data_IF_989405489637
#
_entry.id   IF_989405489637
#
_cell.length_a   1.000
_cell.length_b   1.000
_cell.length_c   1.000
_cell.angle_alpha   90.00
_cell.angle_beta   90.00
_cell.angle_gamma   90.00
#
_symmetry.space_group_name_H-M   'P 1'
#
loop_
_entity.id
_entity.type
_entity.pdbx_description
1 polymer ?
#
# COMPACT_ATOMS: atom_id res chain seq x y z
N UNK A 1 13.96 -14.23 5.92
CA UNK A 1 13.22 -15.42 5.54
C UNK A 1 12.61 -15.57 4.01
N UNK A 2 12.87 -16.30 3.52
CA UNK A 2 12.45 -16.65 1.52
C UNK A 2 10.94 -16.02 1.96
N UNK A 3 10.61 -15.20 0.55
CA UNK A 3 9.24 -15.18 0.54
C UNK A 3 8.04 -16.63 0.36
N UNK A 4 7.11 -15.79 1.17
CA UNK A 4 5.50 -16.78 1.23
C UNK A 4 4.36 -15.93 1.15
N UNK A 5 3.83 -16.32 0.05
CA UNK A 5 2.45 -15.61 -0.17
C UNK A 5 1.50 -16.21 1.15
N UNK A 6 1.24 -14.29 1.78
CA UNK A 6 0.82 -15.16 3.12
C UNK A 6 -0.96 -15.64 2.80
N UNK A 7 -1.15 -16.53 3.33
CA UNK A 7 -2.77 -17.01 3.64
C UNK A 7 -3.50 -16.20 4.71
N UNK A 8 -3.61 -15.25 4.34
CA UNK A 8 -4.07 -14.28 4.69
C UNK A 8 -5.34 -13.36 3.43
N UNK A 9 -6.76 -13.08 3.98
CA UNK A 9 -7.63 -12.28 2.97
C UNK A 9 -7.32 -10.91 2.71
N UNK A 10 -7.10 -10.81 0.92
CA UNK A 10 -6.80 -10.00 0.48
C UNK A 10 -7.15 -9.81 -0.60
N UNK A 11 -7.61 -8.97 -1.88
CA UNK A 11 -7.20 -8.56 -2.82
C UNK A 11 -6.40 -8.79 -3.64
N UNK A 12 -5.32 -8.88 -3.10
CA UNK A 12 -3.83 -8.99 -3.74
C UNK A 12 -3.58 -10.83 -3.75
N UNK A 13 -4.19 -11.57 -2.98
CA UNK A 13 -4.06 -13.05 -2.34
C UNK A 13 -3.45 -13.50 -3.59
N UNK A 14 -5.13 -13.55 -4.41
CA UNK A 14 -5.15 -14.95 -5.31
C UNK A 14 -4.28 -14.99 -6.63
N UNK A 15 -3.59 -13.25 -6.78
CA UNK A 15 -2.63 -12.67 -7.91
C UNK A 15 -1.19 -12.95 -7.49
N UNK A 16 -1.18 -12.88 -5.99
CA UNK A 16 0.23 -13.04 -5.52
C UNK A 16 0.57 -11.40 -5.72
N UNK A 17 -0.23 -10.50 -5.58
CA UNK A 17 0.53 -9.10 -5.74
C UNK A 17 2.16 -8.82 -4.89
N UNK A 18 1.73 -9.42 -3.38
CA UNK A 18 2.58 -9.98 -2.56
C UNK A 18 4.09 -10.03 -2.33
N UNK A 19 4.03 -10.57 -3.87
CA UNK A 19 5.48 -11.29 -4.56
C UNK A 19 6.06 -9.73 -5.33
N UNK A 20 5.08 -8.81 -6.05
CA UNK A 20 5.80 -7.86 -6.23
C UNK A 20 5.80 -6.95 -5.25
N UNK A 21 5.41 -6.54 -4.35
CA UNK A 21 5.43 -5.80 -3.08
C UNK A 21 6.93 -6.19 -2.37
N UNK A 22 7.27 -7.19 -2.19
CA UNK A 22 8.51 -8.02 -1.33
C UNK A 22 9.59 -7.92 -2.46
N UNK A 23 9.60 -7.90 -3.36
CA UNK A 23 10.65 -7.91 -4.86
C UNK A 23 10.60 -6.51 -4.90
N UNK A 24 10.21 -5.11 -4.78
CA UNK A 24 9.82 -3.70 -4.82
C UNK A 24 10.84 -3.55 -3.23
N UNK A 25 10.84 -3.78 -2.28
CA UNK A 25 11.47 -3.89 -1.10
C UNK A 25 12.65 -4.09 -1.07
N UNK A 26 13.06 -5.49 -1.41
CA UNK A 26 14.39 -5.66 -1.82
C UNK A 26 15.14 -4.85 -2.68
N UNK A 27 14.82 -4.63 -3.99
CA UNK A 27 14.98 -3.43 -4.66
C UNK A 27 15.80 -2.30 -4.36
N UNK A 28 14.90 -1.88 -2.95
CA UNK A 28 14.69 -0.39 -3.65
C UNK A 28 15.27 -0.23 -1.94
N UNK A 29 15.01 -1.20 -0.59
CA UNK A 29 15.67 -1.24 0.62
C UNK A 29 15.19 0.01 1.52
N UNK A 30 14.61 0.31 1.12
CA UNK A 30 13.45 1.43 2.08
C UNK A 30 13.66 0.88 3.62
N UNK A 31 14.10 2.04 4.52
CA UNK A 31 14.28 2.32 5.86
C UNK A 31 13.22 2.59 6.83
N UNK A 32 11.99 3.20 6.06
CA UNK A 32 11.00 4.04 6.61
C UNK A 32 9.96 3.69 5.63
N UNK A 33 9.05 2.67 5.11
CA UNK A 33 7.73 2.32 4.71
C UNK A 33 6.78 2.91 5.44
N UNK A 34 5.66 3.23 4.93
CA UNK A 34 4.15 4.10 5.55
C UNK A 34 3.42 2.82 4.72
N UNK A 35 2.76 2.19 5.45
CA UNK A 35 1.05 2.10 4.47
C UNK A 35 -0.13 2.51 5.17
N UNK A 36 -0.81 2.44 3.83
CA UNK A 36 -2.43 3.10 4.40
C UNK A 36 -3.21 2.14 4.16
N UNK A 37 -4.45 1.41 4.47
CA UNK A 37 -5.29 0.74 4.08
C UNK A 37 -4.67 -0.70 4.27
N UNK A 38 -4.18 -1.33 5.27
CA UNK A 38 -4.08 -2.62 5.79
C UNK A 38 -4.73 -3.88 6.02
N UNK A 39 -6.41 -3.49 5.82
CA UNK A 39 -7.39 -4.64 6.52
C UNK A 39 -6.57 -5.87 7.40
N UNK A 40 -6.18 -7.37 6.73
CA UNK A 40 -5.99 -7.94 7.24
C UNK A 40 -4.53 -8.09 7.33
N UNK A 41 -3.64 -7.32 6.54
CA UNK A 41 -2.37 -6.93 6.80
C UNK A 41 -1.55 -7.91 5.83
N UNK A 42 -1.91 -8.48 4.72
CA UNK A 42 -1.41 -9.47 3.90
C UNK A 42 -0.02 -8.40 3.00
N UNK A 43 -0.51 -7.91 2.62
CA UNK A 43 0.71 -6.36 1.85
C UNK A 43 1.79 -6.06 2.90
N UNK A 44 0.99 -5.73 3.97
CA UNK A 44 1.82 -5.43 5.32
C UNK A 44 2.91 -6.74 5.46
N UNK A 45 2.42 -7.52 5.84
CA UNK A 45 3.29 -9.05 5.57
C UNK A 45 3.90 -9.34 4.88
N UNK A 46 3.87 -9.57 3.21
CA UNK A 46 4.72 -9.16 1.94
C UNK A 46 5.76 -8.31 2.55
N UNK A 47 5.41 -7.42 2.21
CA UNK A 47 6.82 -5.83 2.52
C UNK A 47 7.73 -6.23 3.74
N UNK A 48 7.23 -6.66 5.25
CA UNK A 48 7.94 -7.47 6.09
C UNK A 48 8.82 -7.87 5.87
N UNK A 49 8.29 -9.26 5.51
CA UNK A 49 8.90 -10.45 4.74
C UNK A 49 10.34 -10.22 4.07
N UNK A 50 10.14 -9.15 3.18
CA UNK A 50 11.43 -8.42 2.80
C UNK A 50 12.56 -7.82 3.43
N UNK A 51 11.42 -6.89 4.33
CA UNK A 51 12.93 -6.18 5.30
C UNK A 51 13.64 -7.49 6.19
N UNK A 52 12.71 -8.20 6.65
CA UNK A 52 13.31 -9.67 7.22
C UNK A 52 14.69 -10.00 6.56
N UNK A 53 14.56 -10.42 5.43
CA UNK A 53 15.80 -10.86 4.27
C UNK A 53 16.87 -9.14 4.30
N UNK A 54 16.63 -8.64 4.52
CA UNK A 54 17.44 -7.47 4.30
C UNK A 54 18.06 -6.81 5.64
N UNK A 55 17.25 -7.83 6.78
CA UNK A 55 17.79 -7.32 8.36
C UNK A 55 17.29 -6.15 8.57
N UNK A 56 16.70 -5.19 7.72
CA UNK A 56 16.47 -4.21 9.14
C UNK A 56 15.51 -2.95 8.07
N UNK A 57 14.70 -2.04 8.29
CA UNK A 57 14.07 -1.28 8.17
C UNK A 57 12.67 -1.58 8.83
N UNK A 58 11.43 -0.40 8.60
CA UNK A 58 10.00 -0.41 9.24
C UNK A 58 9.17 -0.41 8.78
N UNK A 59 8.10 -0.67 9.05
CA UNK A 59 6.44 0.02 8.51
C UNK A 59 5.74 0.50 9.40
N UNK A 60 4.92 1.58 8.85
CA UNK A 60 4.48 2.06 9.98
C UNK A 60 2.68 2.22 9.22
N UNK A 61 1.97 1.21 10.01
CA UNK A 61 0.73 0.78 9.50
C UNK A 61 -0.45 1.69 9.15
N UNK A 62 -0.73 1.79 8.78
CA UNK A 62 -1.89 3.18 9.05
C UNK A 62 -3.31 1.97 8.81
N UNK A 63 -4.44 2.47 9.40
CA UNK A 63 -5.52 1.78 9.20
C UNK A 63 -6.65 2.45 10.05
N UNK A 64 -8.11 2.63 9.73
CA UNK A 64 -8.90 2.65 10.10
C UNK A 64 -9.78 1.86 11.61
N UNK A 65 -9.26 0.36 11.17
CA UNK A 65 -9.88 -0.67 11.90
C UNK A 65 -11.28 -0.99 12.28
N UNK A 66 -11.91 -1.24 13.26
CA UNK A 66 -13.19 -1.56 13.62
C UNK A 66 -13.67 0.16 13.79
N UNK A 67 -13.35 1.43 13.55
CA UNK A 67 -13.64 2.45 13.39
C UNK A 67 -14.39 2.60 11.82
N UNK A 68 -14.13 1.75 10.68
CA UNK A 68 -14.44 1.82 9.71
C UNK A 68 -15.92 1.06 9.66
N UNK A 69 -16.92 1.56 8.90
CA UNK A 69 -18.00 1.23 8.92
C UNK A 69 -18.05 0.08 7.81
N UNK A 70 -17.58 -0.22 6.51
CA UNK A 70 -17.49 -0.86 5.80
C UNK A 70 -16.41 -2.04 6.22
N UNK A 71 -16.58 -3.27 5.11
CA UNK A 71 -15.17 -4.26 5.54
C UNK A 71 -14.25 -3.62 6.30
N UNK A 72 -13.68 -4.60 7.20
CA UNK A 72 -12.63 -3.67 7.97
C UNK A 72 -12.15 -5.28 8.69
N UNK A 73 -11.02 -5.23 10.17
CA UNK A 73 -10.33 -5.83 10.70
C UNK A 73 -10.23 -5.09 12.24
N UNK A 74 -9.66 -5.78 12.99
CA UNK A 74 -9.70 -5.15 14.70
C UNK A 74 -8.02 -5.61 14.62
N UNK A 75 -7.47 -4.16 15.22
CA UNK A 75 -5.92 -4.47 15.56
C UNK A 75 -5.31 -5.61 16.11
N UNK A 76 -6.11 -6.67 17.04
CA UNK A 76 -6.18 -7.65 17.61
C UNK A 76 -6.03 -8.96 15.81
N UNK A 77 -6.66 -8.50 15.09
CA UNK A 77 -6.75 -9.47 14.26
C UNK A 77 -5.56 -9.26 13.01
N UNK A 78 -5.41 -7.85 12.58
CA UNK A 78 -4.28 -7.55 11.75
C UNK A 78 -3.08 -8.27 12.33
N UNK A 79 -2.79 -7.62 14.21
CA UNK A 79 -1.40 -7.95 14.62
C UNK A 79 -1.25 -10.01 14.86
N UNK A 80 -2.37 -10.77 14.90
CA UNK A 80 -2.13 -12.04 15.38
C UNK A 80 -1.74 -12.30 13.88
N UNK A 81 -2.14 -12.03 12.50
CA UNK A 81 -1.87 -12.46 11.07
C UNK A 81 -0.09 -12.18 11.43
N UNK A 82 0.54 -10.88 11.57
CA UNK A 82 1.64 -10.05 11.61
C UNK A 82 2.09 -10.83 12.29
N UNK A 83 1.96 -11.98 13.38
CA UNK A 83 2.85 -12.48 14.66
C UNK A 83 2.99 -14.40 13.71
N UNK A 84 1.75 -14.10 13.15
CA UNK A 84 1.81 -15.70 12.55
C UNK A 84 3.12 -16.13 11.27
N UNK A 85 3.71 -14.49 10.63
CA UNK A 85 4.57 -14.76 9.78
C UNK A 85 5.69 -14.35 10.59
N UNK A 86 6.04 -14.31 11.62
CA UNK A 86 7.14 -13.59 12.53
C UNK A 86 7.69 -12.49 12.26
N UNK A 87 6.61 -11.37 12.16
CA UNK A 87 7.16 -9.97 10.97
C UNK A 87 7.00 -8.94 12.29
N UNK A 88 6.10 -9.40 12.99
CA UNK A 88 5.81 -8.26 14.27
C UNK A 88 6.91 -7.14 14.55
N UNK A 89 8.47 -7.65 14.11
CA UNK A 89 9.18 -6.58 15.01
C UNK A 89 9.56 -5.79 13.74
N UNK A 90 9.04 -5.84 13.08
CA UNK A 90 9.61 -4.97 11.91
C UNK A 90 8.19 -3.75 11.42
N UNK A 91 7.18 -4.54 12.61
CA UNK A 91 5.62 -3.27 11.68
C UNK A 91 4.83 -2.53 13.16
N UNK A 92 4.33 -1.50 13.24
CA UNK A 92 3.72 -0.77 14.24
C UNK A 92 2.23 -0.47 13.56
N UNK A 93 1.25 -0.95 14.01
CA UNK A 93 0.01 -0.72 13.87
C UNK A 93 -0.30 0.62 14.16
N UNK A 94 -1.04 1.38 13.48
CA UNK A 94 -1.63 2.77 14.00
C UNK A 94 -2.73 2.72 13.85
N UNK A 95 -4.03 3.25 14.40
CA UNK A 95 -5.23 3.64 13.88
C UNK A 95 -5.19 4.98 13.35
N UNK A 96 -5.13 5.39 12.35
CA UNK A 96 -5.58 7.03 11.86
C UNK A 96 -6.18 6.95 10.82
N UNK A 97 -6.96 8.29 10.36
CA UNK A 97 -7.10 7.96 9.05
C UNK A 97 -6.30 8.75 8.69
N UNK A 98 -6.73 8.64 7.12
CA UNK A 98 -5.29 9.02 6.06
C UNK A 98 -5.27 10.44 5.58
N UNK A 99 -6.49 11.08 5.92
CA UNK A 99 -6.71 12.88 5.43
C UNK A 99 -6.27 12.94 6.46
N UNK A 100 -6.40 12.65 7.77
CA UNK A 100 -5.35 13.45 8.60
C UNK A 100 -3.76 13.35 8.53
N UNK A 101 -3.54 11.83 8.09
CA UNK A 101 -2.13 11.71 7.69
C UNK A 101 -1.60 12.54 6.25
N UNK A 102 -2.61 13.56 5.38
CA UNK A 102 -1.81 13.91 4.33
C UNK A 102 -1.77 15.15 4.45
N UNK A 103 -2.56 16.10 5.73
CA UNK A 103 -2.38 17.78 6.11
C UNK A 103 -0.60 17.25 7.03
N UNK A 104 0.03 16.37 7.16
CA UNK A 104 1.37 16.44 7.24
C UNK A 104 1.92 15.06 7.56
N UNK A 105 2.37 14.42 6.34
CA UNK A 105 2.73 13.66 5.85
C UNK A 105 4.47 13.68 6.46
N UNK A 106 4.88 12.46 7.34
CA UNK A 106 5.67 12.25 7.66
C UNK A 106 6.96 11.74 6.38
N UNK A 107 8.34 11.95 6.91
CA UNK A 107 9.45 11.35 6.23
C UNK A 107 9.29 9.83 5.58
N UNK A 108 9.16 9.52 4.58
CA UNK A 108 9.02 7.67 4.56
C UNK A 108 9.97 7.45 2.97
N UNK A 109 10.74 6.52 2.82
CA UNK A 109 11.63 6.16 1.62
C UNK A 109 10.60 5.67 0.75
N UNK A 110 9.50 4.73 0.83
CA UNK A 110 8.39 4.33 0.55
C UNK A 110 7.12 4.26 1.23
N UNK A 111 5.97 4.65 0.21
CA UNK A 111 4.94 4.45 0.90
C UNK A 111 4.00 4.16 -0.13
N UNK A 112 2.96 2.54 0.50
CA UNK A 112 1.80 2.24 -0.17
C UNK A 112 0.60 1.95 0.29
N UNK A 113 -0.43 2.72 -0.91
CA UNK A 113 -1.76 2.90 -0.30
C UNK A 113 -2.20 2.25 -0.91
N UNK A 114 -3.82 1.52 -0.33
CA UNK A 114 -4.36 0.50 -0.63
C UNK A 114 -6.16 1.14 0.19
N UNK A 115 -6.57 1.77 0.11
CA UNK A 115 -7.65 2.50 0.15
C UNK A 115 -8.62 3.10 -0.10
N UNK A 116 -8.59 3.54 -1.49
CA UNK A 116 -9.41 4.25 -2.68
C UNK A 116 -8.12 4.54 -3.98
N UNK A 117 -8.80 3.69 -4.68
CA UNK A 117 -8.25 3.57 -6.25
C UNK A 117 -9.20 4.51 -7.15
N UNK A 118 -9.19 5.90 -6.73
CA UNK A 118 -9.71 6.75 -7.20
C UNK A 118 -8.87 8.19 -7.61
N UNK A 119 -8.95 8.43 -8.92
CA UNK A 119 -8.10 9.37 -9.71
C UNK A 119 -7.37 10.76 -8.28
N UNK A 120 -9.05 10.86 -7.38
CA UNK A 120 -8.98 12.21 -6.61
C UNK A 120 -8.22 12.03 -5.77
N UNK A 121 -8.04 10.82 -4.95
CA UNK A 121 -7.07 10.25 -3.82
C UNK A 121 -5.94 10.70 -4.33
N UNK A 122 -5.20 9.65 -5.59
CA UNK A 122 -4.17 9.87 -5.94
C UNK A 122 -3.51 11.41 -6.29
N UNK A 123 -4.39 12.30 -6.44
CA UNK A 123 -4.23 13.68 -6.54
C UNK A 123 -3.65 14.18 -5.70
N UNK A 124 -4.57 13.78 -4.45
CA UNK A 124 -4.70 14.41 -3.19
C UNK A 124 -2.50 14.45 -2.78
N UNK A 125 -3.15 12.64 -2.73
CA UNK A 125 -1.38 11.93 -2.57
C UNK A 125 -0.51 12.73 -2.85
N UNK A 126 -0.25 12.48 -4.04
CA UNK A 126 0.57 13.00 -4.86
C UNK A 126 1.07 14.86 -5.02
N UNK A 127 -0.43 15.36 -4.61
CA UNK A 127 0.06 16.63 -3.98
C UNK A 127 1.18 17.07 -2.88
N UNK A 128 0.61 16.25 -1.62
CA UNK A 128 0.87 16.36 -0.27
C UNK A 128 2.32 15.64 -0.41
N UNK A 129 2.91 14.78 -1.26
CA UNK A 129 4.19 14.54 -1.19
C UNK A 129 5.49 14.07 -2.33
N UNK A 130 4.95 14.97 -3.32
CA UNK A 130 5.70 15.00 -4.37
C UNK A 130 7.09 15.58 -4.20
N UNK A 131 7.47 16.02 -3.40
CA UNK A 131 8.58 16.82 -3.02
C UNK A 131 9.57 15.89 -2.43
N UNK A 132 8.90 14.79 -1.02
CA UNK A 132 9.44 13.88 -1.13
C UNK A 132 9.69 13.01 -2.19
N UNK A 133 8.80 12.57 -3.21
CA UNK A 133 9.27 12.18 -4.73
C UNK A 133 10.27 12.46 -5.26
N UNK A 134 10.27 14.00 -5.22
CA UNK A 134 11.34 14.05 -6.07
C UNK A 134 12.77 14.25 -5.18
N UNK A 135 12.87 13.83 -4.20
CA UNK A 135 14.44 13.96 -3.28
C UNK A 135 14.38 11.97 -3.31
N UNK A 136 13.70 11.01 -4.12
CA UNK A 136 14.10 9.59 -4.18
C UNK A 136 13.21 9.17 -3.52
N UNK A 137 11.47 9.61 -2.88
CA UNK A 137 10.69 8.49 -2.21
C UNK A 137 9.72 7.48 -3.41
N UNK A 138 9.78 6.53 -3.23
CA UNK A 138 8.55 5.80 -3.77
C UNK A 138 6.86 5.88 -3.08
N UNK A 139 6.58 5.97 -3.74
CA UNK A 139 5.02 5.51 -4.12
C UNK A 139 4.40 4.68 -4.81
N UNK A 140 3.70 3.46 -4.05
CA UNK A 140 3.24 2.47 -4.86
C UNK A 140 2.09 2.38 -4.56
N UNK A 141 0.64 2.35 -4.92
CA UNK A 141 -1.00 1.97 -4.59
C UNK A 141 -1.68 1.22 -5.49
N UNK A 142 -2.40 0.57 -5.30
CA UNK A 142 -3.50 -0.10 -6.25
C UNK A 142 -4.06 0.35 -7.13
N UNK A 143 -4.45 -0.24 -8.39
CA UNK A 143 -5.00 0.38 -9.18
C UNK A 143 -4.03 1.04 -10.37
N UNK A 144 -4.71 1.80 -11.57
CA UNK A 144 -4.24 1.53 -12.58
C UNK A 144 -4.54 1.27 -14.20
N UNK A 145 -4.82 0.12 -13.75
CA UNK A 145 -4.75 -0.88 -14.99
C UNK A 145 -5.99 -0.25 -15.53
N UNK A 146 -6.28 -0.98 -17.40
CA UNK A 146 -7.69 -0.64 -17.70
C UNK A 146 -8.96 -1.32 -17.13
N UNK A 147 -8.33 -2.26 -16.57
CA UNK A 147 -9.49 -3.59 -15.84
C UNK A 147 -9.58 -2.73 -14.39
N UNK A 148 -8.62 -2.28 -13.85
CA UNK A 148 -9.12 -1.76 -12.51
C UNK A 148 -9.88 -0.62 -12.54
N UNK A 149 -9.65 0.52 -13.71
CA UNK A 149 -10.30 1.96 -13.39
C UNK A 149 -11.78 1.41 -14.23
N UNK A 150 -12.27 0.31 -14.60
CA UNK A 150 -13.33 -0.24 -15.28
C UNK A 150 -14.20 -0.90 -14.74
N UNK A 151 -13.83 -1.01 -13.03
CA UNK A 151 -14.35 -2.08 -12.13
C UNK A 151 -15.99 -1.53 -12.04
N UNK A 152 -17.17 -2.50 -11.47
CA UNK A 152 -18.58 -1.82 -11.58
C UNK A 152 -18.64 -0.48 -11.08
N UNK A 153 -18.39 -0.58 -9.89
CA UNK A 153 -18.70 0.42 -8.89
C UNK A 153 -17.98 1.70 -9.37
N UNK A 154 -16.82 1.50 -9.76
CA UNK A 154 -15.99 2.73 -10.58
C UNK A 154 -17.42 3.36 -11.17
N UNK A 155 -17.47 3.04 -12.71
CA UNK A 155 -18.44 3.32 -13.55
C UNK A 155 -19.42 3.56 -12.97
N UNK A 156 -20.47 3.08 -12.17
CA UNK A 156 -22.03 3.00 -11.26
C UNK A 156 -21.62 4.43 -10.58
N UNK A 157 -20.65 4.86 -9.45
CA UNK A 157 -20.21 6.10 -9.03
C UNK A 157 -19.77 6.98 -9.83
N UNK A 158 -19.48 7.03 -10.95
CA UNK A 158 -18.72 7.74 -11.63
C UNK A 158 -17.27 8.46 -11.36
N UNK A 159 -16.62 7.54 -10.98
CA UNK A 159 -15.75 7.94 -9.64
C UNK A 159 -14.18 7.95 -10.96
N UNK A 160 -13.74 8.70 -10.72
CA UNK A 160 -12.50 9.70 -11.65
C UNK A 160 -11.32 8.38 -11.60
N UNK A 161 -11.11 8.22 -12.64
CA UNK A 161 -9.87 6.99 -13.01
C UNK A 161 -8.74 7.55 -12.86
N UNK A 162 -7.78 6.63 -12.56
CA UNK A 162 -6.63 6.92 -11.79
C UNK A 162 -5.53 7.85 -13.56
N UNK A 163 -5.86 6.94 -14.63
CA UNK A 163 -5.51 7.15 -15.61
C UNK A 163 -5.95 8.79 -16.46
N UNK A 164 -6.99 9.40 -16.07
CA UNK A 164 -7.96 10.85 -16.16
C UNK A 164 -6.76 11.82 -15.46
N UNK A 165 -5.86 11.52 -14.86
CA UNK A 165 -5.54 12.39 -13.66
C UNK A 165 -3.96 13.07 -14.28
N UNK A 166 -3.36 13.85 -13.78
CA UNK A 166 -1.85 14.41 -14.31
C UNK A 166 -0.74 13.73 -13.35
N UNK A 167 -1.44 13.07 -12.68
CA UNK A 167 -0.08 11.84 -12.02
C UNK A 167 0.67 11.16 -12.53
N UNK A 168 2.14 11.26 -12.35
CA UNK A 168 3.18 10.52 -13.51
C UNK A 168 3.33 9.02 -12.49
N UNK A 169 2.80 8.55 -13.38
CA UNK A 169 2.61 6.97 -12.49
C UNK A 169 2.72 5.83 -13.81
N UNK A 170 3.48 4.63 -13.45
CA UNK A 170 3.26 3.58 -14.41
C UNK A 170 3.21 2.07 -13.47
N UNK A 171 2.12 1.51 -14.32
CA UNK A 171 1.91 0.31 -14.15
C UNK A 171 2.53 -0.62 -14.09
N UNK A 172 3.15 -1.13 -12.60
CA UNK A 172 4.22 -2.04 -12.68
C UNK A 172 3.91 -3.24 -12.83
N UNK A 173 2.28 -3.83 -11.86
CA UNK A 173 1.85 -4.98 -12.47
C UNK A 173 0.58 -5.02 -12.86
N UNK A 174 0.35 -5.36 -14.20
CA UNK A 174 -1.05 -5.92 -14.47
C UNK A 174 -1.80 -6.70 -13.88
N UNK A 175 -1.92 -7.42 -13.21
CA UNK A 175 -2.54 -8.66 -12.47
C UNK A 175 -3.58 -8.24 -11.91
N UNK A 176 -4.85 -7.99 -11.78
CA UNK A 176 -5.93 -7.59 -11.04
C UNK A 176 -5.17 -7.73 -9.50
N UNK A 177 -5.58 -6.60 -9.16
CA UNK A 177 -6.39 -5.60 -8.96
C UNK A 177 -5.76 -4.18 -9.37
N UNK A 178 -4.22 -4.98 -10.01
CA UNK A 178 -2.81 -3.83 -10.74
C UNK A 178 -2.38 -3.15 -9.52
N UNK A 179 -0.65 -2.98 -9.84
CA UNK A 179 0.13 -2.11 -8.97
C UNK A 179 0.27 -1.12 -9.34
N UNK A 180 1.14 0.20 -9.16
CA UNK A 180 1.16 1.20 -10.26
C UNK A 180 2.69 2.17 -9.00
N UNK A 181 3.28 2.80 -9.75
CA UNK A 181 4.29 3.21 -8.96
C UNK A 181 4.48 4.66 -9.18
N UNK A 182 4.92 6.40 -8.36
CA UNK A 182 5.10 6.82 -8.75
C UNK A 182 6.58 7.28 -8.17
N UNK A 183 7.94 7.50 -8.88
CA UNK A 183 9.08 7.77 -8.51
C UNK A 183 9.60 8.83 -9.48
N UNK A 184 10.50 9.64 -8.64
CA UNK A 184 11.13 10.08 -9.51
C UNK A 184 12.04 10.15 -10.96
N UNK A 185 11.73 10.64 -12.03
CA UNK A 185 11.89 10.04 -13.67
C UNK A 185 13.19 11.29 -13.42
#
# INVERSE_FOLDING_TARGET
MKYTNPDIESSYRDNDLGRTLYDLVLKYKPKKIVEHGILFGYSTVAMAQALDELGGGHIYAYDLFDTYSFKHSTVQETQKNIDRYNTGRYVTLIQKNFDEWLKNPEDFDMVHIDISNKGDTIEWLYSAVKDKVQKGAIVLFEGGSEERDNVEWMVKYNCKKLRDTNVPFEVIDERFPSLSMIKKI
#
